data_IF_363227255136
#
_entry.id   IF_363227255136
#
_cell.length_a   1.000
_cell.length_b   1.000
_cell.length_c   1.000
_cell.angle_alpha   90.00
_cell.angle_beta   90.00
_cell.angle_gamma   90.00
#
_symmetry.space_group_name_H-M   'P 1'
#
loop_
_entity.id
_entity.type
_entity.pdbx_description
1 polymer ?
#
# COMPACT_ATOMS: atom_id res chain seq x y z
N UNK A 1 64.24 -16.62 -60.65
CA UNK A 1 63.91 -16.01 -59.67
C UNK A 1 62.78 -16.53 -59.08
N UNK A 2 62.79 -16.77 -58.08
CA UNK A 2 62.33 -17.22 -57.23
C UNK A 2 61.16 -17.03 -56.67
N UNK A 3 59.44 -17.49 -57.02
CA UNK A 3 58.28 -17.49 -56.41
C UNK A 3 58.75 -17.77 -54.82
N UNK A 4 57.95 -16.38 -54.07
CA UNK A 4 57.57 -16.70 -52.67
C UNK A 4 56.18 -17.07 -52.94
N UNK A 5 56.27 -18.30 -52.22
CA UNK A 5 55.14 -18.97 -51.90
C UNK A 5 54.19 -19.04 -50.79
N UNK A 6 52.82 -18.31 -50.18
CA UNK A 6 51.81 -17.50 -49.29
C UNK A 6 52.36 -18.96 -48.47
N UNK A 7 52.47 -19.43 -47.39
CA UNK A 7 52.34 -20.37 -46.31
C UNK A 7 50.57 -20.75 -46.45
N UNK A 8 50.09 -22.08 -46.51
CA UNK A 8 48.63 -21.69 -46.37
C UNK A 8 48.23 -21.66 -44.87
N UNK A 9 47.72 -20.98 -44.06
CA UNK A 9 47.17 -20.64 -42.79
C UNK A 9 46.51 -22.64 -42.08
N UNK A 10 47.37 -22.88 -41.48
CA UNK A 10 46.98 -23.77 -40.83
C UNK A 10 45.31 -24.06 -40.28
N UNK A 11 44.59 -25.43 -40.20
CA UNK A 11 43.47 -25.69 -39.89
C UNK A 11 43.15 -24.91 -38.36
N UNK A 12 43.93 -25.21 -37.44
CA UNK A 12 43.89 -24.61 -36.14
C UNK A 12 43.69 -23.18 -35.95
N UNK A 13 44.41 -22.10 -36.86
CA UNK A 13 44.43 -20.89 -36.72
C UNK A 13 42.76 -20.72 -37.50
N UNK A 14 42.33 -21.21 -38.30
CA UNK A 14 41.04 -20.59 -38.83
C UNK A 14 39.71 -21.61 -37.77
N UNK A 15 40.22 -22.34 -37.38
CA UNK A 15 39.53 -23.25 -36.76
C UNK A 15 39.10 -22.08 -35.33
N UNK A 16 40.27 -21.63 -34.75
CA UNK A 16 40.25 -20.55 -33.34
C UNK A 16 39.76 -19.63 -33.41
N UNK A 17 40.28 -19.22 -34.95
CA UNK A 17 39.12 -18.19 -35.74
C UNK A 17 37.64 -17.60 -35.40
N UNK A 18 37.57 -19.27 -35.95
CA UNK A 18 36.04 -19.38 -36.35
C UNK A 18 34.94 -19.47 -34.51
N UNK A 19 35.66 -20.13 -33.33
CA UNK A 19 35.65 -20.09 -31.87
C UNK A 19 35.60 -18.54 -31.61
N UNK A 20 36.47 -17.91 -31.97
CA UNK A 20 36.88 -16.75 -31.21
C UNK A 20 35.71 -15.81 -31.56
N UNK A 21 34.94 -15.79 -32.88
CA UNK A 21 34.15 -14.92 -33.45
C UNK A 21 32.53 -15.80 -33.36
N UNK A 22 32.61 -17.38 -32.48
CA UNK A 22 31.11 -17.16 -31.96
C UNK A 22 31.29 -16.96 -30.57
N UNK A 23 32.26 -16.90 -29.92
CA UNK A 23 32.02 -16.12 -28.05
C UNK A 23 31.86 -14.77 -28.98
N UNK A 24 32.55 -14.20 -29.37
CA UNK A 24 32.15 -12.74 -29.33
C UNK A 24 30.77 -12.62 -29.86
N UNK A 25 30.12 -13.38 -30.84
CA UNK A 25 29.11 -12.91 -30.95
C UNK A 25 28.04 -13.37 -29.92
N UNK A 26 28.15 -14.53 -29.32
CA UNK A 26 27.56 -14.80 -28.25
C UNK A 26 27.40 -13.99 -27.21
N UNK A 27 28.86 -13.20 -26.71
CA UNK A 27 28.99 -12.18 -25.38
C UNK A 27 28.56 -10.81 -26.10
N UNK A 28 28.18 -10.00 -27.25
CA UNK A 28 27.02 -9.44 -27.87
C UNK A 28 26.08 -9.89 -28.12
N UNK A 29 25.59 -10.89 -28.45
CA UNK A 29 23.99 -10.99 -27.96
C UNK A 29 23.30 -11.04 -26.56
N UNK A 30 24.23 -11.54 -25.64
CA UNK A 30 24.01 -11.61 -24.18
C UNK A 30 24.14 -10.01 -23.76
N UNK A 31 24.83 -9.34 -24.10
CA UNK A 31 25.19 -7.89 -23.47
C UNK A 31 23.83 -7.10 -24.21
N UNK A 32 23.54 -7.07 -25.43
CA UNK A 32 22.27 -6.25 -26.09
C UNK A 32 20.95 -6.80 -25.30
N UNK A 33 20.78 -8.58 -25.20
CA UNK A 33 19.60 -9.11 -24.37
C UNK A 33 19.74 -8.51 -23.37
N UNK A 34 20.85 -8.53 -22.36
CA UNK A 34 21.03 -7.24 -21.12
C UNK A 34 20.97 -5.99 -21.05
N UNK A 35 20.92 -5.42 -22.28
CA UNK A 35 20.53 -3.92 -22.32
C UNK A 35 19.17 -3.54 -22.65
N UNK A 36 18.71 -4.78 -23.08
CA UNK A 36 17.39 -4.54 -24.06
C UNK A 36 16.27 -5.16 -22.34
N UNK A 37 16.64 -5.96 -21.71
CA UNK A 37 16.11 -5.94 -20.35
C UNK A 37 16.58 -5.40 -19.28
N UNK A 38 16.94 -4.62 -19.23
CA UNK A 38 17.86 -2.84 -18.35
C UNK A 38 16.91 -2.23 -19.08
N UNK A 39 16.48 -1.53 -20.23
CA UNK A 39 15.99 -1.15 -20.96
C UNK A 39 14.28 -1.19 -20.42
N UNK A 40 13.64 -2.14 -20.98
CA UNK A 40 12.33 -2.97 -20.53
C UNK A 40 12.42 -2.40 -19.10
N UNK A 41 13.18 -2.59 -17.99
CA UNK A 41 13.37 -3.04 -16.59
C UNK A 41 12.85 -0.97 -16.06
N UNK A 42 13.80 -0.31 -17.12
CA UNK A 42 13.68 1.26 -17.00
C UNK A 42 12.16 2.10 -17.81
N UNK A 43 11.67 1.58 -18.36
CA UNK A 43 10.59 1.91 -18.96
C UNK A 43 9.53 1.73 -18.76
N UNK A 44 9.29 0.05 -17.74
CA UNK A 44 8.34 -0.43 -16.79
C UNK A 44 8.28 0.97 -15.33
N UNK A 45 9.90 0.87 -14.66
CA UNK A 45 9.92 1.60 -13.93
C UNK A 45 9.68 3.09 -14.44
N UNK A 46 9.48 3.50 -15.48
CA UNK A 46 9.15 5.45 -15.49
C UNK A 46 7.53 5.19 -15.81
N UNK A 47 7.04 4.24 -16.24
CA UNK A 47 5.62 4.15 -16.42
C UNK A 47 4.85 3.99 -14.27
N UNK A 48 5.48 3.92 -13.17
CA UNK A 48 5.15 3.93 -12.37
C UNK A 48 5.33 4.92 -11.85
N UNK A 49 5.38 6.13 -12.70
CA UNK A 49 5.60 7.53 -12.06
C UNK A 49 4.97 8.11 -12.80
N UNK A 50 3.55 8.21 -12.94
CA UNK A 50 3.07 9.39 -13.30
C UNK A 50 2.98 10.11 -12.30
N UNK A 51 2.99 11.02 -11.83
CA UNK A 51 2.96 12.04 -10.94
C UNK A 51 1.89 12.05 -10.30
N UNK A 52 1.09 11.42 -9.30
CA UNK A 52 0.06 11.40 -8.84
C UNK A 52 -0.46 12.68 -8.53
N UNK A 53 -1.66 13.30 -9.24
CA UNK A 53 -2.13 13.80 -9.03
C UNK A 53 -2.22 14.43 -7.93
N UNK A 54 -2.14 15.88 -7.57
CA UNK A 54 -2.31 16.41 -5.88
C UNK A 54 -3.66 15.95 -5.70
N UNK A 55 -3.92 15.54 -4.79
CA UNK A 55 -5.26 15.49 -4.06
C UNK A 55 -6.53 17.05 -4.07
N UNK A 56 -7.09 16.38 -5.08
CA UNK A 56 -8.23 17.81 -4.71
C UNK A 56 -8.54 18.37 -3.69
N UNK A 57 -8.90 19.65 -3.23
CA UNK A 57 -9.50 19.89 -2.08
C UNK A 57 -10.97 19.23 -1.99
N UNK A 58 -11.92 18.62 -2.76
CA UNK A 58 -12.36 17.60 -2.67
C UNK A 58 -12.15 15.91 -2.30
N UNK A 59 -11.07 15.66 -2.40
CA UNK A 59 -10.79 14.28 -2.00
C UNK A 59 -10.16 14.48 -0.80
N UNK A 60 -9.55 15.37 -0.24
CA UNK A 60 -9.20 15.50 1.33
C UNK A 60 -10.04 15.95 2.46
N UNK A 61 -11.33 16.57 1.50
CA UNK A 61 -12.33 16.46 2.46
C UNK A 61 -13.21 15.22 2.85
N UNK A 62 -13.28 14.39 1.74
CA UNK A 62 -14.01 12.81 1.77
C UNK A 62 -13.16 12.12 2.73
N UNK A 63 -11.92 12.39 2.57
CA UNK A 63 -10.98 11.86 3.31
C UNK A 63 -10.97 11.93 4.74
N UNK A 64 -11.01 13.22 5.32
CA UNK A 64 -11.10 13.35 6.35
C UNK A 64 -12.66 12.76 6.99
N UNK A 65 -13.65 13.01 6.05
CA UNK A 65 -15.10 12.56 6.67
C UNK A 65 -14.63 10.95 6.78
N UNK A 66 -14.16 9.94 6.02
CA UNK A 66 -13.81 8.75 6.26
C UNK A 66 -13.03 8.72 7.33
N UNK A 67 -12.28 9.90 7.20
CA UNK A 67 -11.33 9.19 8.68
C UNK A 67 -12.00 9.51 10.20
N UNK A 68 -12.94 10.09 9.97
CA UNK A 68 -14.26 10.70 11.01
C UNK A 68 -14.96 9.67 11.40
N UNK A 69 -15.59 8.71 10.34
CA UNK A 69 -16.08 7.41 10.18
C UNK A 69 -15.44 6.26 10.90
N UNK A 70 -13.97 6.61 10.41
CA UNK A 70 -13.28 5.07 10.84
C UNK A 70 -12.76 5.11 12.31
N UNK A 71 -12.74 6.27 12.78
CA UNK A 71 -12.38 6.70 14.09
C UNK A 71 -13.70 6.80 15.11
N UNK A 72 -15.08 6.83 14.60
CA UNK A 72 -16.10 6.29 15.65
C UNK A 72 -16.31 5.15 16.24
N UNK A 73 -15.60 4.32 16.21
CA UNK A 73 -14.84 3.17 17.48
C UNK A 73 -16.03 2.34 16.99
N UNK A 74 -16.66 2.17 15.89
CA UNK A 74 -17.87 1.14 15.60
C UNK A 74 -17.23 -0.05 14.52
N UNK A 75 -17.77 -1.31 15.15
CA UNK A 75 -17.41 -2.33 13.93
C UNK A 75 -18.27 -2.41 12.54
N UNK A 76 -17.92 -1.72 12.02
CA UNK A 76 -18.94 -1.16 10.62
C UNK A 76 -18.24 -1.20 9.72
N UNK A 77 -18.70 -1.68 7.81
CA UNK A 77 -18.54 -1.14 7.33
C UNK A 77 -17.98 0.10 7.12
N UNK A 78 -17.12 0.73 6.20
CA UNK A 78 -17.18 1.89 5.97
C UNK A 78 -16.76 2.29 4.35
N UNK A 79 -17.71 3.01 3.52
CA UNK A 79 -17.49 2.83 1.93
C UNK A 79 -17.03 4.07 1.44
N UNK A 80 -16.04 3.53 0.29
CA UNK A 80 -15.73 5.37 -0.22
C UNK A 80 -17.07 6.13 -1.11
N UNK A 81 -17.80 5.52 -0.83
CA UNK A 81 -19.44 6.15 -1.82
C UNK A 81 -19.49 7.58 -0.79
N UNK A 82 -19.36 7.98 -1.58
CA UNK A 82 -19.98 10.08 -1.01
C UNK A 82 -20.85 9.88 -0.17
N UNK A 83 -21.16 10.19 1.26
CA UNK A 83 -22.37 10.00 1.62
C UNK A 83 -23.28 8.87 2.76
N UNK A 84 -21.88 7.92 1.82
CA UNK A 84 -23.08 6.33 2.51
C UNK A 84 -22.48 6.42 4.20
N UNK A 85 -23.35 6.36 4.79
CA UNK A 85 -23.18 6.23 6.50
C UNK A 85 -22.45 5.06 6.90
N UNK A 86 -21.22 4.88 7.56
CA UNK A 86 -21.01 3.20 8.30
C UNK A 86 -22.68 2.08 8.40
N UNK A 87 -22.13 0.93 7.86
CA UNK A 87 -23.04 -0.14 8.20
C UNK A 87 -22.49 -0.84 9.27
N UNK A 88 -23.30 -1.00 10.54
CA UNK A 88 -23.42 -2.00 11.34
C UNK A 88 -24.03 -3.40 11.53
N UNK A 89 -23.24 -4.06 11.94
CA UNK A 89 -24.19 -5.34 11.95
C UNK A 89 -25.54 -5.61 12.11
N UNK A 90 -26.13 -4.31 13.09
CA UNK A 90 -27.56 -4.10 13.34
C UNK A 90 -28.29 -3.64 12.12
N UNK A 91 -27.20 -2.86 10.97
CA UNK A 91 -28.07 -2.10 9.80
C UNK A 91 -28.88 -2.89 9.02
N UNK A 92 -29.73 -2.31 7.98
CA UNK A 92 -30.71 -3.41 7.58
C UNK A 92 -30.02 -4.09 6.68
N UNK A 93 -30.36 -5.64 6.80
CA UNK A 93 -29.95 -6.97 5.60
C UNK A 93 -29.46 -6.27 4.53
N UNK A 94 -30.77 -5.85 3.71
CA UNK A 94 -30.82 -5.38 2.54
C UNK A 94 -29.48 -4.16 1.89
N UNK A 95 -29.32 -2.88 3.00
CA UNK A 95 -27.95 -2.27 2.31
C UNK A 95 -26.39 -2.87 2.78
N UNK A 96 -26.89 -3.53 3.45
CA UNK A 96 -25.53 -4.94 4.30
C UNK A 96 -25.45 -5.19 2.72
N UNK A 97 -26.33 -6.20 2.39
CA UNK A 97 -25.90 -7.10 1.20
C UNK A 97 -25.57 -6.58 -0.16
N UNK A 98 -26.39 -4.85 -0.12
CA UNK A 98 -26.07 -4.14 -1.58
C UNK A 98 -25.06 -3.95 -1.26
N UNK A 99 -24.27 -2.57 -0.34
CA UNK A 99 -23.05 -2.90 -0.37
C UNK A 99 -22.26 -4.08 -0.42
N UNK A 100 -22.33 -5.26 0.25
CA UNK A 100 -21.06 -6.41 -0.13
C UNK A 100 -21.41 -7.27 -1.66
N UNK A 101 -22.47 -7.25 -1.82
CA UNK A 101 -22.33 -7.30 -3.82
C UNK A 101 -21.64 -6.39 -4.47
N UNK A 102 -21.27 -5.10 -4.14
CA UNK A 102 -20.55 -4.55 -4.78
C UNK A 102 -18.90 -5.40 -5.13
N UNK A 103 -18.66 -5.94 -4.61
CA UNK A 103 -17.01 -7.26 -5.00
C UNK A 103 -16.14 -6.27 -5.83
N UNK A 104 -15.52 -5.25 -4.91
CA UNK A 104 -14.55 -4.14 -5.41
C UNK A 104 -13.42 -5.60 -6.01
N UNK A 105 -12.43 -4.93 -6.87
CA UNK A 105 -11.09 -5.34 -6.79
C UNK A 105 -10.12 -5.77 -5.66
N UNK A 106 -10.30 -4.71 -4.79
CA UNK A 106 -9.81 -5.51 -3.31
C UNK A 106 -10.40 -4.35 -2.54
N UNK A 107 -9.78 -5.02 -1.06
CA UNK A 107 -10.90 -4.28 -0.03
C UNK A 107 -10.02 -4.20 1.30
N UNK A 108 -10.18 -3.36 2.21
CA UNK A 108 -9.43 -3.09 3.64
C UNK A 108 -9.94 -4.43 4.78
N UNK A 109 -9.19 -5.01 4.90
CA UNK A 109 -9.81 -5.38 5.96
C UNK A 109 -9.32 -4.86 7.25
N UNK A 110 -10.37 -4.77 8.40
CA UNK A 110 -9.95 -3.70 9.04
C UNK A 110 -11.09 -3.90 10.54
N UNK A 111 -10.01 -4.53 11.29
CA UNK A 111 -10.75 -5.13 12.81
C UNK A 111 -11.25 -3.82 13.73
N UNK A 112 -12.03 -3.92 14.46
CA UNK A 112 -12.31 -2.81 15.59
C UNK A 112 -11.44 -2.61 16.49
N UNK A 113 -10.13 -3.87 16.88
CA UNK A 113 -8.86 -3.33 17.64
C UNK A 113 -8.27 -2.62 17.68
N UNK A 114 -7.85 -2.07 16.15
CA UNK A 114 -7.19 -1.45 15.24
C UNK A 114 -7.32 0.13 15.10
N UNK A 115 -8.65 0.23 14.95
CA UNK A 115 -9.24 1.55 14.46
C UNK A 115 -8.31 2.84 15.56
N UNK A 116 -8.00 3.59 14.89
CA UNK A 116 -6.99 4.30 15.31
C UNK A 116 -6.24 5.29 14.49
N UNK A 117 -6.24 6.99 14.41
CA UNK A 117 -5.17 7.56 13.68
C UNK A 117 -4.50 7.10 13.10
N UNK A 118 -3.77 6.17 12.89
CA UNK A 118 -2.51 5.87 12.58
C UNK A 118 -3.17 4.35 11.58
N UNK A 119 -4.17 3.68 11.27
CA UNK A 119 -4.65 2.65 10.93
C UNK A 119 -6.18 3.30 10.15
N UNK A 120 -6.53 3.84 10.34
CA UNK A 120 -7.31 5.10 9.92
C UNK A 120 -7.17 5.56 8.86
N UNK A 121 -5.74 6.27 9.10
CA UNK A 121 -4.99 6.98 7.91
C UNK A 121 -4.58 6.51 7.20
N UNK A 122 -3.83 5.01 7.06
CA UNK A 122 -3.70 4.53 6.15
C UNK A 122 -4.59 3.82 5.06
N UNK A 123 -5.97 2.81 6.15
CA UNK A 123 -6.81 2.30 5.52
C UNK A 123 -7.87 2.96 4.86
N UNK A 124 -8.41 4.24 5.34
CA UNK A 124 -9.24 5.41 4.55
C UNK A 124 -8.54 5.91 3.26
N UNK A 125 -7.26 6.05 2.87
CA UNK A 125 -6.95 6.02 1.86
C UNK A 125 -7.07 5.54 0.87
N UNK A 126 -6.35 3.89 1.08
CA UNK A 126 -6.84 2.37 0.05
C UNK A 126 -8.66 2.76 -0.15
N UNK A 127 -9.27 2.88 1.03
CA UNK A 127 -10.83 3.11 0.32
C UNK A 127 -11.24 3.89 -0.24
N UNK A 128 -10.83 5.47 -0.23
CA UNK A 128 -11.25 6.48 -1.48
C UNK A 128 -10.41 6.31 -2.47
N UNK A 129 -8.79 5.85 -2.68
CA UNK A 129 -8.42 6.01 -4.26
C UNK A 129 -8.73 4.34 -4.81
N UNK A 130 -8.66 3.87 -4.14
CA UNK A 130 -9.56 2.16 -4.80
C UNK A 130 -11.04 2.38 -4.84
N UNK A 131 -11.54 3.29 -4.89
CA UNK A 131 -12.98 3.13 -4.46
C UNK A 131 -13.81 1.96 -4.18
N UNK A 132 -12.85 1.55 -2.71
CA UNK A 132 -13.18 0.30 -2.23
C UNK A 132 -13.99 0.45 -0.52
N UNK A 133 -13.85 -0.81 0.17
CA UNK A 133 -14.57 -0.23 1.54
C UNK A 133 -13.17 -1.02 2.59
N UNK A 134 -13.45 -0.10 3.84
CA UNK A 134 -12.84 -1.18 5.18
C UNK A 134 -14.20 -2.17 5.34
N UNK A 135 -13.52 -3.20 5.87
CA UNK A 135 -14.10 -4.54 6.30
C UNK A 135 -13.87 -5.15 7.81
N UNK A 136 -15.35 -5.36 8.21
CA UNK A 136 -15.04 -5.77 10.07
C UNK A 136 -15.06 -7.33 9.31
N UNK A 137 -15.27 -7.60 10.79
CA UNK A 137 -14.40 -9.30 10.63
C UNK A 137 -15.89 -10.02 10.70
N UNK A 138 -17.09 -9.41 11.05
CA UNK A 138 -18.39 -10.19 11.20
C UNK A 138 -19.32 -10.54 9.88
N UNK A 139 -18.60 -9.23 8.89
CA UNK A 139 -19.18 -9.54 7.43
C UNK A 139 -18.53 -11.01 6.75
N UNK A 140 -17.14 -11.27 7.19
CA UNK A 140 -16.64 -12.95 6.48
C UNK A 140 -17.22 -13.86 7.71
N UNK A 141 -18.06 -13.40 8.48
CA UNK A 141 -18.07 -14.36 9.76
C UNK A 141 -20.49 -15.05 9.16
N UNK A 142 -20.46 -13.77 8.95
CA UNK A 142 -22.08 -13.95 8.57
C UNK A 142 -22.68 -14.71 7.20
N UNK A 143 -24.04 -14.64 7.05
CA UNK A 143 -24.30 -16.04 6.00
C UNK A 143 -25.60 -14.85 5.30
N UNK A 144 -25.29 -14.69 4.39
CA UNK A 144 -26.37 -14.55 3.71
C UNK A 144 -27.32 -14.75 2.62
N UNK A 145 -28.26 -14.74 2.68
CA UNK A 145 -29.62 -15.23 2.74
C UNK A 145 -30.17 -14.34 1.00
N UNK A 146 -30.14 -15.33 -0.38
CA UNK A 146 -30.75 -14.69 -1.12
C UNK A 146 -31.74 -15.59 -2.03
N UNK A 147 -32.67 -15.54 -1.98
CA UNK A 147 -33.58 -16.53 -2.68
C UNK A 147 -33.92 -17.71 -2.75
N UNK A 148 -34.12 -18.10 -1.15
CA UNK A 148 -33.75 -19.28 0.14
C UNK A 148 -32.43 -19.97 -0.44
N UNK A 149 -31.67 -19.45 -0.80
CA UNK A 149 -30.11 -19.77 -1.04
C UNK A 149 -29.01 -18.97 0.34
N UNK A 150 -27.88 -19.48 0.88
CA UNK A 150 -27.10 -19.37 1.94
C UNK A 150 -25.88 -18.93 1.01
N UNK A 151 -25.45 -17.84 1.18
CA UNK A 151 -24.09 -17.19 0.58
C UNK A 151 -23.18 -16.98 1.94
N UNK A 152 -21.64 -17.42 1.84
CA UNK A 152 -20.78 -16.87 2.55
C UNK A 152 -20.07 -15.56 1.52
N UNK A 153 -19.48 -14.83 2.16
CA UNK A 153 -18.70 -13.71 1.70
C UNK A 153 -18.22 -13.85 0.85
N UNK A 154 -17.47 -15.06 0.82
CA UNK A 154 -16.33 -15.55 0.07
C UNK A 154 -16.87 -16.23 -1.20
N UNK A 155 -18.32 -16.61 -1.33
CA UNK A 155 -19.23 -17.34 -2.20
C UNK A 155 -19.61 -15.78 -2.88
N UNK A 156 -20.47 -14.43 -2.56
CA UNK A 156 -20.43 -13.06 -3.40
C UNK A 156 -19.27 -13.13 -4.15
N UNK A 157 -18.33 -12.64 -3.58
CA UNK A 157 -17.47 -11.91 -3.97
C UNK A 157 -15.79 -12.91 -4.08
N UNK A 158 -15.59 -13.66 -5.08
CA UNK A 158 -14.57 -14.81 -5.10
C UNK A 158 -13.53 -13.73 -5.19
N UNK A 159 -13.41 -13.21 -5.93
CA UNK A 159 -11.99 -12.65 -6.57
C UNK A 159 -11.61 -11.31 -6.14
N UNK A 160 -12.59 -10.49 -4.97
CA UNK A 160 -11.81 -9.68 -4.08
C UNK A 160 -10.68 -9.53 -3.81
N UNK A 161 -9.60 -9.09 -3.54
CA UNK A 161 -8.47 -9.60 -3.11
C UNK A 161 -8.82 -9.11 -1.51
N UNK A 162 -8.32 -9.20 -0.66
CA UNK A 162 -8.04 -8.47 0.95
C UNK A 162 -6.67 -8.12 1.14
N UNK A 163 -6.62 -6.65 1.64
CA UNK A 163 -6.06 -5.95 2.35
C UNK A 163 -5.76 -6.24 3.62
N UNK A 164 -4.74 -6.24 3.99
CA UNK A 164 -4.53 -6.93 5.56
C UNK A 164 -3.51 -6.02 6.16
N UNK A 165 -3.62 -5.04 7.31
CA UNK A 165 -3.26 -4.16 7.95
C UNK A 165 -1.72 -4.71 8.73
N UNK A 166 -0.36 -4.78 8.41
CA UNK A 166 0.62 -4.91 9.29
C UNK A 166 0.26 -6.66 9.59
N UNK A 167 0.17 -6.88 10.63
CA UNK A 167 0.03 -7.76 11.64
C UNK A 167 -1.31 -8.40 11.78
N UNK A 168 -1.99 -7.56 11.82
CA UNK A 168 -3.13 -7.37 12.35
C UNK A 168 -4.10 -8.69 11.19
N UNK A 169 -4.16 -9.59 10.92
CA UNK A 169 -4.98 -10.46 10.56
C UNK A 169 -6.09 -10.83 10.89
N UNK A 170 -5.69 -11.04 12.36
CA UNK A 170 -7.48 -11.84 13.03
C UNK A 170 -7.54 -13.04 12.74
N UNK A 171 -6.68 -14.18 12.18
CA UNK A 171 -7.08 -15.65 12.00
C UNK A 171 -7.86 -15.03 10.15
N UNK A 172 -8.34 -13.95 9.60
CA UNK A 172 -9.27 -13.74 9.05
C UNK A 172 -8.42 -15.11 7.23
N UNK A 173 -7.27 -14.91 6.88
CA UNK A 173 -7.08 -15.95 6.22
C UNK A 173 -6.80 -17.30 6.68
N UNK A 174 -6.90 -17.67 8.04
CA UNK A 174 -6.77 -19.50 8.54
C UNK A 174 -7.87 -19.58 9.00
N UNK A 175 -9.53 -19.09 8.48
CA UNK A 175 -10.21 -19.63 8.86
C UNK A 175 -10.60 -20.63 7.73
N UNK A 176 -11.38 -22.00 8.01
CA UNK A 176 -11.69 -22.99 6.86
C UNK A 176 -12.36 -22.50 6.01
N UNK A 177 -13.41 -21.31 5.73
CA UNK A 177 -13.99 -21.01 4.25
C UNK A 177 -12.93 -20.32 3.88
N UNK A 178 -12.32 -19.60 4.22
CA UNK A 178 -10.96 -18.93 3.45
C UNK A 178 -10.42 -19.32 2.21
N UNK A 179 -10.75 -18.56 1.11
CA UNK A 179 -10.53 -19.97 -0.67
C UNK A 179 -8.85 -19.55 -0.53
N UNK A 180 -8.07 -20.71 -0.77
CA UNK A 180 -6.83 -20.51 -1.13
C UNK A 180 -6.29 -19.93 -2.38
N UNK A 181 -7.70 -19.65 -3.36
CA UNK A 181 -7.12 -19.18 -4.48
C UNK A 181 -7.00 -17.75 -4.38
N UNK A 182 -7.85 -17.06 -3.18
CA UNK A 182 -8.28 -15.38 -2.69
C UNK A 182 -6.70 -14.69 -2.49
N UNK A 183 -6.82 -13.56 -3.06
CA UNK A 183 -5.93 -12.77 -3.62
C UNK A 183 -5.15 -11.71 -1.79
N UNK A 184 -4.62 -12.26 -1.40
CA UNK A 184 -3.80 -11.15 -0.23
C UNK A 184 -2.78 -9.96 -0.53
N UNK A 185 -2.93 -8.74 -0.29
CA UNK A 185 -2.30 -7.90 0.18
C UNK A 185 -2.13 -7.36 1.25
N UNK A 186 -0.73 -6.97 1.24
CA UNK A 186 0.31 -6.61 2.74
C UNK A 186 0.42 -5.35 2.65
N UNK A 187 -0.13 -4.61 3.69
CA UNK A 187 -0.02 -3.41 3.87
C UNK A 187 1.27 -3.32 5.30
N UNK A 188 2.80 -2.92 4.87
CA UNK A 188 3.11 -3.26 5.81
C UNK A 188 3.41 -2.13 6.72
N UNK A 189 3.77 -1.87 8.17
CA UNK A 189 4.02 -0.56 9.08
C UNK A 189 5.71 -1.47 9.41
N UNK A 190 6.32 -0.73 8.56
CA UNK A 190 8.24 -1.27 8.87
C UNK A 190 8.76 -0.80 10.21
N UNK A 191 8.20 -0.26 10.68
CA UNK A 191 8.51 0.34 12.12
C UNK A 191 8.24 -0.57 13.64
N UNK A 192 7.41 -1.66 13.03
CA UNK A 192 6.68 -2.44 14.11
C UNK A 192 7.56 -3.95 13.82
N UNK A 193 7.82 -4.46 14.93
CA UNK A 193 8.77 -5.77 14.63
C UNK A 193 8.11 -6.99 14.69
N UNK A 194 6.69 -6.90 14.72
CA UNK A 194 5.86 -8.15 14.72
C UNK A 194 5.53 -8.37 13.15
N UNK A 195 5.71 -7.95 12.05
CA UNK A 195 5.53 -8.96 10.73
C UNK A 195 7.16 -9.52 10.76
N UNK A 196 6.51 -10.85 10.66
CA UNK A 196 7.29 -11.79 10.64
C UNK A 196 8.08 -12.38 8.54
N UNK A 197 8.37 -13.10 8.58
CA UNK A 197 8.71 -13.52 7.22
C UNK A 197 7.86 -14.64 6.70
N UNK A 198 7.08 -15.10 7.76
CA UNK A 198 5.67 -15.78 7.48
C UNK A 198 4.25 -15.53 6.81
N UNK A 199 4.41 -13.53 6.90
CA UNK A 199 3.09 -12.81 6.59
C UNK A 199 3.86 -12.31 5.04
N UNK A 200 5.16 -12.17 4.69
CA UNK A 200 5.60 -12.22 3.26
C UNK A 200 5.17 -13.19 2.41
N UNK A 201 5.72 -14.12 3.00
CA UNK A 201 5.71 -15.28 1.74
C UNK A 201 4.05 -16.07 1.76
N UNK A 202 3.18 -15.36 2.62
CA UNK A 202 1.57 -16.00 2.31
C UNK A 202 0.99 -14.76 1.44
N UNK A 203 1.37 -13.60 1.40
CA UNK A 203 1.01 -12.64 0.17
C UNK A 203 1.32 -12.75 -1.31
N UNK A 204 0.62 -12.04 -2.20
CA UNK A 204 0.72 -12.19 -3.66
C UNK A 204 0.69 -10.91 -3.85
N UNK A 205 0.79 -9.25 -2.93
CA UNK A 205 1.04 -8.22 -3.05
C UNK A 205 1.32 -7.63 -1.92
N UNK A 206 2.38 -6.48 -2.21
CA UNK A 206 2.94 -5.50 -0.75
C UNK A 206 2.57 -4.53 -1.44
N UNK A 207 1.82 -3.19 -0.40
CA UNK A 207 1.54 -1.83 -0.72
C UNK A 207 3.04 -1.47 0.36
N UNK A 208 4.25 -0.82 -0.17
CA UNK A 208 5.08 0.19 0.49
C UNK A 208 4.89 1.37 0.27
N UNK A 209 4.38 2.01 1.59
CA UNK A 209 4.21 3.48 1.91
C UNK A 209 5.81 4.23 1.53
N UNK A 210 6.55 4.23 1.63
CA UNK A 210 8.15 4.68 1.76
C UNK A 210 8.51 4.23 0.78
N UNK A 211 9.59 4.94 -0.05
CA UNK A 211 10.69 4.13 -0.72
C UNK A 211 12.22 3.51 -0.30
N UNK A 212 11.92 3.70 1.22
CA UNK A 212 13.14 2.86 1.52
C UNK A 212 12.22 1.23 2.05
N UNK A 213 11.32 1.35 2.60
CA UNK A 213 10.49 0.45 2.61
C UNK A 213 10.50 -0.51 1.57
N UNK A 214 10.00 0.08 0.36
CA UNK A 214 9.95 -0.33 -0.70
C UNK A 214 11.71 -1.14 -1.15
N UNK A 215 12.42 -0.44 -1.24
CA UNK A 215 13.29 -1.02 -1.47
C UNK A 215 13.95 -2.19 -0.49
N UNK A 216 14.17 -2.15 0.85
CA UNK A 216 14.03 -3.41 1.90
C UNK A 216 13.16 -4.47 1.34
N UNK A 217 11.67 -4.16 1.35
CA UNK A 217 11.05 -5.11 0.90
C UNK A 217 11.57 -5.85 -0.54
N UNK A 218 11.42 -5.40 -1.47
CA UNK A 218 12.07 -5.97 -2.60
C UNK A 218 13.28 -6.71 -2.82
N UNK A 219 14.44 -6.21 -2.01
CA UNK A 219 15.08 -6.83 -2.08
C UNK A 219 15.55 -8.20 -1.00
N UNK A 220 14.21 -7.94 -0.04
CA UNK A 220 14.33 -8.97 0.58
C UNK A 220 13.38 -10.23 -0.20
N UNK A 221 12.80 -10.27 -1.12
CA UNK A 221 12.06 -10.95 -2.05
C UNK A 221 12.86 -11.31 -3.54
N UNK A 222 14.06 -10.87 -3.41
CA UNK A 222 15.60 -10.84 -4.46
C UNK A 222 15.99 -12.33 -4.35
N UNK A 223 15.88 -12.12 -2.87
CA UNK A 223 16.81 -13.73 -2.23
C UNK A 223 16.36 -14.74 -2.47
N UNK A 224 17.22 -15.59 -2.35
CA UNK A 224 16.61 -17.50 -2.53
C UNK A 224 15.36 -17.62 -1.61
N UNK A 225 14.47 -18.22 -1.76
CA UNK A 225 13.54 -19.03 -1.18
C UNK A 225 12.51 -17.48 -0.10
N UNK A 226 12.72 -16.64 -0.39
CA UNK A 226 11.76 -15.59 -0.21
C UNK A 226 10.59 -15.28 -0.83
N UNK A 227 10.48 -15.40 -2.30
CA UNK A 227 9.10 -14.79 -3.37
C UNK A 227 8.72 -16.47 -3.49
N UNK A 228 8.64 -17.31 -2.66
CA UNK A 228 7.64 -18.65 -3.10
C UNK A 228 6.35 -18.09 -4.07
N UNK A 229 5.51 -16.87 -4.08
CA UNK A 229 4.61 -16.30 -4.27
C UNK A 229 4.18 -15.93 -5.52
N UNK A 230 5.63 -15.54 -6.04
CA UNK A 230 5.55 -14.51 -6.86
C UNK A 230 5.27 -13.15 -6.78
N UNK A 231 5.44 -12.67 -5.57
CA UNK A 231 4.98 -11.68 -4.84
C UNK A 231 5.55 -10.28 -5.37
N UNK A 232 4.16 -9.18 -5.58
CA UNK A 232 4.84 -7.82 -6.34
C UNK A 232 5.01 -7.12 -5.11
N UNK A 233 6.02 -5.84 -5.06
CA UNK A 233 5.98 -4.97 -4.59
C UNK A 233 5.35 -3.51 -5.02
N UNK A 234 4.80 -2.72 -4.46
CA UNK A 234 4.57 -1.56 -5.19
C UNK A 234 4.94 -0.38 -4.34
N UNK A 235 5.45 0.91 -4.69
CA UNK A 235 5.82 2.03 -3.87
C UNK A 235 4.66 2.74 -4.03
N UNK A 236 3.52 2.97 -3.09
CA UNK A 236 2.22 3.54 -2.92
C UNK A 236 2.25 5.08 -2.68
N UNK A 237 3.31 5.54 -2.01
CA UNK A 237 3.88 6.62 -2.02
C UNK A 237 2.61 7.45 -1.19
N UNK A 238 1.86 7.13 -0.58
CA UNK A 238 0.61 7.97 0.21
C UNK A 238 0.69 8.63 1.63
N UNK A 239 0.43 9.47 1.64
CA UNK A 239 0.70 10.13 2.92
C UNK A 239 -1.26 10.90 3.43
N UNK A 240 -1.70 10.89 4.10
CA UNK A 240 -2.96 10.70 4.00
C UNK A 240 -3.66 11.29 5.21
N UNK A 241 -4.99 12.46 4.71
CA UNK A 241 -5.55 13.18 5.20
C UNK A 241 -4.91 14.98 5.37
N UNK A 242 -5.74 15.35 5.45
CA UNK A 242 -5.14 17.02 5.96
C UNK A 242 -6.44 18.06 6.03
N UNK A 243 -6.26 17.85 8.05
CA UNK A 243 -6.89 18.46 8.68
C UNK A 243 -7.00 19.91 8.48
N UNK A 244 -5.89 20.45 7.89
CA UNK A 244 -6.17 21.72 7.33
C UNK A 244 -7.31 22.28 6.57
N UNK A 245 -7.95 21.14 5.80
CA UNK A 245 -8.77 21.41 5.33
C UNK A 245 -10.00 22.26 5.36
N UNK A 246 -10.61 21.15 6.81
CA UNK A 246 -11.75 21.66 7.23
C UNK A 246 -11.56 22.76 8.32
N UNK A 247 -10.28 23.17 8.66
CA UNK A 247 -10.23 24.98 9.02
C UNK A 247 -10.59 25.85 7.95
N UNK A 248 -10.14 25.84 6.98
CA UNK A 248 -10.31 26.09 5.33
C UNK A 248 -11.86 26.54 5.27
N UNK A 249 -12.37 25.45 5.34
CA UNK A 249 -13.91 25.32 5.37
C UNK A 249 -14.90 26.01 6.38
N UNK A 250 -14.29 25.69 7.67
CA UNK A 250 -14.72 26.31 8.47
C UNK A 250 -14.37 27.91 8.42
N UNK A 251 -13.49 28.32 8.11
CA UNK A 251 -13.39 29.66 7.90
C UNK A 251 -14.03 30.34 6.94
N UNK A 252 -14.24 29.25 5.59
CA UNK A 252 -15.23 29.98 4.58
C UNK A 252 -16.63 30.29 4.72
N UNK A 253 -17.51 29.22 5.88
CA UNK A 253 -18.68 29.80 6.42
C UNK A 253 -18.54 30.59 7.81
N UNK A 254 -17.46 30.67 8.19
CA UNK A 254 -17.89 31.74 9.80
C UNK A 254 -16.25 32.15 9.62
N UNK A 255 -15.63 33.65 8.74
CA UNK A 255 -14.71 34.07 8.64
C UNK A 255 -14.42 34.61 10.03
N UNK A 256 -15.17 34.82 11.01
CA UNK A 256 -15.03 35.56 12.36
C UNK A 256 -14.78 34.60 13.74
N UNK A 257 -15.30 33.64 13.48
CA UNK A 257 -14.96 32.73 14.75
C UNK A 257 -13.55 31.31 13.93
N UNK A 258 -13.48 31.19 12.82
CA UNK A 258 -12.33 30.76 12.35
C UNK A 258 -11.38 31.62 11.40
N UNK A 259 -10.29 31.57 11.43
CA UNK A 259 -9.35 31.66 10.87
C UNK A 259 -8.49 30.80 9.88
N UNK A 260 -8.16 30.55 8.77
CA UNK A 260 -7.36 29.71 8.07
C UNK A 260 -5.91 31.05 7.74
N UNK A 261 -5.22 31.25 8.80
CA UNK A 261 -4.10 31.53 8.84
C UNK A 261 -3.14 30.84 7.78
N UNK A 262 -2.00 31.74 6.33
CA UNK A 262 -1.45 31.28 5.60
C UNK A 262 -0.01 30.26 6.41
N UNK A 263 0.35 29.53 5.87
CA UNK A 263 1.58 28.44 6.35
C UNK A 263 2.58 29.86 6.40
N UNK A 264 3.02 29.75 7.83
CA UNK A 264 4.18 30.83 8.07
C UNK A 264 5.58 30.16 8.31
N UNK A 265 5.85 29.99 7.01
CA UNK A 265 7.60 29.52 7.09
C UNK A 265 9.03 29.77 8.12
N UNK A 266 8.63 31.58 7.99
CA UNK A 266 9.87 32.08 8.85
C UNK A 266 9.46 31.77 10.91
N UNK A 267 8.42 31.77 11.20
CA UNK A 267 8.15 31.35 12.77
C UNK A 267 7.49 30.00 12.42
N UNK A 268 7.84 28.30 12.43
CA UNK A 268 7.52 27.47 12.36
C UNK A 268 6.31 27.17 13.40
N UNK A 269 5.62 26.40 13.98
CA UNK A 269 4.97 25.36 15.14
C UNK A 269 4.71 23.73 14.88
N UNK A 270 4.72 23.06 15.42
CA UNK A 270 4.29 22.15 15.67
C UNK A 270 3.53 21.06 15.76
N UNK A 271 2.67 20.29 15.79
CA UNK A 271 1.42 19.76 16.16
C UNK A 271 1.67 18.26 16.42
N UNK A 272 1.53 17.88 17.38
CA UNK A 272 1.97 16.08 17.62
C UNK A 272 1.05 15.35 18.10
N UNK A 273 0.75 14.60 17.39
CA UNK A 273 -0.51 13.94 17.86
C UNK A 273 -0.50 12.92 18.63
N UNK A 274 -0.91 13.03 19.92
CA UNK A 274 -0.37 11.60 20.71
C UNK A 274 -1.70 10.53 20.09
N UNK A 275 -0.52 9.86 19.80
CA UNK A 275 -1.39 8.26 19.23
C UNK A 275 -1.38 7.20 20.24
N UNK A 276 -2.00 6.06 19.90
CA UNK A 276 -1.96 4.50 21.31
C UNK A 276 -1.02 4.14 20.78
N UNK A 277 0.22 4.76 19.79
CA UNK A 277 1.38 3.75 19.88
C UNK A 277 2.00 3.81 20.85
N UNK A 278 3.00 3.37 21.49
CA UNK A 278 3.67 3.42 22.40
C UNK A 278 5.28 3.49 22.01
N UNK A 279 5.35 3.25 21.19
CA UNK A 279 6.93 2.81 19.64
C UNK A 279 7.14 4.64 19.23
N UNK A 280 5.76 5.35 19.60
CA UNK A 280 5.86 6.33 19.15
C UNK A 280 6.80 7.76 19.97
N UNK A 281 6.90 7.19 21.02
CA UNK A 281 7.98 7.68 22.21
C UNK A 281 7.36 9.33 22.29
N UNK A 282 6.42 9.97 22.73
CA UNK A 282 5.66 11.14 22.78
C UNK A 282 6.26 11.79 24.40
N UNK A 283 6.55 11.14 25.24
CA UNK A 283 7.07 11.12 26.25
C UNK A 283 8.60 12.00 26.08
N UNK A 284 9.27 11.04 25.75
CA UNK A 284 10.74 10.99 24.62
C UNK A 284 10.87 12.48 24.21
N UNK A 285 10.10 12.45 22.96
CA UNK A 285 9.74 13.75 22.39
C UNK A 285 9.38 15.03 22.59
N UNK A 286 8.78 15.36 23.81
CA UNK A 286 8.24 16.30 24.60
C UNK A 286 9.35 16.79 25.21
N UNK A 287 10.15 15.42 25.82
CA UNK A 287 11.39 16.03 26.99
C UNK A 287 12.59 16.73 26.28
N UNK A 288 13.05 16.12 25.19
CA UNK A 288 14.18 16.16 24.18
C UNK A 288 13.64 17.88 23.55
N UNK A 289 12.09 17.94 22.98
CA UNK A 289 11.68 19.72 22.66
C UNK A 289 11.96 20.07 24.18
N UNK A 290 11.06 20.17 24.95
CA UNK A 290 11.71 20.96 26.34
C UNK A 290 12.87 21.42 26.57
N UNK A 291 14.00 20.18 26.61
CA UNK A 291 15.13 20.92 26.60
C UNK A 291 15.98 21.34 25.71
N UNK A 292 14.87 21.98 24.25
CA UNK A 292 15.81 22.31 23.00
C UNK A 292 15.15 23.99 23.38
N UNK A 293 14.93 24.72 23.88
CA UNK A 293 14.11 26.60 23.66
C UNK A 293 14.57 27.03 22.49
N UNK A 294 15.78 26.62 21.62
CA UNK A 294 15.99 26.78 20.21
C UNK A 294 14.82 26.24 18.86
N UNK A 295 14.26 25.41 19.72
CA UNK A 295 13.19 24.61 18.61
C UNK A 295 11.90 25.59 18.33
N UNK A 296 11.23 25.26 17.14
CA UNK A 296 9.95 25.90 16.68
C UNK A 296 9.01 25.22 18.03
N UNK A 297 7.98 26.01 18.74
CA UNK A 297 6.88 25.49 19.72
C UNK A 297 6.35 24.34 19.37
N UNK A 298 5.95 23.16 20.13
CA UNK A 298 4.88 22.19 19.63
C UNK A 298 3.85 22.44 20.50
N UNK A 299 2.92 21.61 19.99
CA UNK A 299 1.53 21.41 20.48
C UNK A 299 0.92 20.28 20.76
N UNK A 300 0.11 19.71 21.56
CA UNK A 300 -0.32 18.20 21.72
C UNK A 300 -1.58 17.88 20.98
#
# INVERSE_FOLDING_TARGET
MTATGLKPLSFRWILMGCIGALVLFQSVDVFLTYRATSLLSRSKLRHAIRPLVAPQEDDLLHMNELMTECLTRGDAIVSSRYMQPPLWRESDEKDILAEVMRCPEAEVFLPIGIRSYGYCEDAMAYVKFLETRAMPMWVYEIDFHIDGKTYSYHDLCPHTAVILMNHYWDGLPDRHDFPSTKKLILMPNVEMYDLKASHYHRVDYVLAKTKDAYQRITQWYDRDDNNRRNTSVYYTSHTTSDPTVLAKEAAKVDPVTYSAAPRNWENLTFFHANGHSTLKNTIELLDCWSSRPDFPPISI
#
